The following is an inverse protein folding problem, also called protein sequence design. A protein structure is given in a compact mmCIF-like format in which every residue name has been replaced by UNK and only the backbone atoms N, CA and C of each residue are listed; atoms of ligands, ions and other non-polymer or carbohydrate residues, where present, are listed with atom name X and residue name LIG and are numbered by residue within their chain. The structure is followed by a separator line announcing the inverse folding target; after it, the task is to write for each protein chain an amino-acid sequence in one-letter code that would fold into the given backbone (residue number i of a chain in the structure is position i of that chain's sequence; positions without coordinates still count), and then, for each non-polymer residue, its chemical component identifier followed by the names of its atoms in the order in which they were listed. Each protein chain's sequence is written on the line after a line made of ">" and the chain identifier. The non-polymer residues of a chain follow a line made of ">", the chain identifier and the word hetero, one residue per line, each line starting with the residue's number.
data_IF_764913788259
#
_entry.id   IF_764913788259
#
_cell.length_a   1.000
_cell.length_b   1.000
_cell.length_c   1.000
_cell.angle_alpha   90.00
_cell.angle_beta   90.00
_cell.angle_gamma   90.00
#
_symmetry.space_group_name_H-M   'P 1'
#
loop_
_entity.id
_entity.type
_entity.pdbx_description
1 polymer ?
#
# COMPACT_ATOMS: atom_id res chain seq x y z
N UNK A 1 -17.64 1.10 -17.03
CA UNK A 1 -16.76 0.01 -16.02
C UNK A 1 -15.84 1.06 -15.34
N UNK A 2 -16.24 0.94 -14.13
CA UNK A 2 -15.02 2.26 -13.37
C UNK A 2 -14.02 1.03 -13.23
N UNK A 3 -12.65 1.44 -13.72
CA UNK A 3 -11.23 1.35 -13.19
C UNK A 3 -11.25 1.11 -11.77
N UNK A 4 -10.40 -0.28 -11.41
CA UNK A 4 -10.10 -0.63 -10.10
C UNK A 4 -9.51 0.35 -9.22
N UNK A 5 -8.42 0.92 -10.02
CA UNK A 5 -7.12 1.74 -9.80
C UNK A 5 -7.51 3.07 -10.86
N UNK A 6 -7.66 4.01 -10.35
CA UNK A 6 -7.26 5.50 -10.85
C UNK A 6 -6.63 6.32 -10.44
N UNK A 7 -6.11 7.26 -11.06
CA UNK A 7 -4.56 8.40 -10.64
C UNK A 7 -6.05 9.49 -10.13
N UNK A 8 -5.24 10.19 -9.26
CA UNK A 8 -5.81 11.32 -8.09
C UNK A 8 -4.46 12.24 -7.91
N UNK A 9 -4.76 13.54 -7.45
CA UNK A 9 -3.49 14.38 -7.35
C UNK A 9 -2.77 13.90 -5.91
N UNK A 10 -3.12 12.60 -5.45
CA UNK A 10 -2.38 12.41 -4.43
C UNK A 10 -1.46 11.40 -4.72
N UNK A 11 -1.58 10.69 -6.02
CA UNK A 11 -1.79 9.09 -6.67
C UNK A 11 -2.75 7.94 -7.36
N UNK A 12 -2.26 7.27 -7.13
CA UNK A 12 -2.91 5.64 -7.13
C UNK A 12 -3.93 5.51 -6.29
N UNK A 13 -5.03 5.81 -6.74
CA UNK A 13 -6.47 5.53 -5.67
C UNK A 13 -7.00 4.16 -6.27
N UNK A 14 -7.36 3.29 -5.28
CA UNK A 14 -8.48 2.30 -5.07
C UNK A 14 -9.81 2.85 -4.79
N UNK A 15 -10.66 3.77 -6.00
CA UNK A 15 -12.14 3.97 -5.07
C UNK A 15 -13.07 3.00 -4.27
N UNK A 16 -12.99 1.62 -4.29
CA UNK A 16 -13.86 0.88 -3.81
C UNK A 16 -13.54 0.73 -2.37
N UNK A 17 -12.02 0.22 -2.51
CA UNK A 17 -10.88 0.12 -1.22
C UNK A 17 -11.23 1.46 -0.53
N UNK A 18 -11.22 2.71 -0.52
CA UNK A 18 -10.65 3.87 -0.83
C UNK A 18 -9.69 3.64 0.04
N UNK A 19 -8.10 3.38 -0.42
CA UNK A 19 -7.00 3.66 0.01
C UNK A 19 -6.17 4.01 -1.52
N UNK A 20 -5.33 5.00 -0.84
CA UNK A 20 -3.78 4.76 -1.99
C UNK A 20 -2.52 4.01 -2.11
N UNK A 21 -2.04 3.62 -3.08
CA UNK A 21 -0.71 3.13 -3.41
C UNK A 21 0.17 4.33 -3.93
N UNK A 22 1.36 3.98 -3.27
CA UNK A 22 2.13 4.69 -2.80
C UNK A 22 1.94 6.18 -3.03
N UNK A 23 1.31 7.11 -2.13
CA UNK A 23 0.63 8.38 -2.24
C UNK A 23 1.74 9.67 -2.13
N UNK A 24 2.22 10.92 -3.05
CA UNK A 24 2.86 11.58 -3.08
C UNK A 24 2.39 12.59 -1.89
N UNK A 25 0.85 12.79 -0.99
CA UNK A 25 0.48 13.35 -0.19
C UNK A 25 -0.21 12.79 0.75
N UNK A 26 -0.48 13.52 1.59
CA UNK A 26 -0.98 12.99 2.92
C UNK A 26 -2.49 12.47 2.36
N UNK A 27 -2.90 11.51 2.85
CA UNK A 27 -3.95 10.44 2.61
C UNK A 27 -4.62 9.76 4.05
N UNK A 28 -5.64 9.59 4.38
CA UNK A 28 -6.08 8.67 5.53
C UNK A 28 -5.28 6.77 5.74
N UNK A 29 -5.45 6.53 4.11
CA UNK A 29 -4.62 5.09 3.62
C UNK A 29 -4.04 5.40 2.92
N UNK A 30 -2.27 4.75 3.20
CA UNK A 30 -1.06 4.43 1.99
C UNK A 30 -1.05 3.11 2.53
N UNK A 31 -1.03 2.14 1.36
CA UNK A 31 -0.24 1.06 0.76
C UNK A 31 0.84 1.35 0.57
N UNK A 32 2.12 1.49 1.08
CA UNK A 32 3.46 1.24 0.92
C UNK A 32 3.81 -0.04 0.11
N UNK A 33 5.10 0.33 -1.44
CA UNK A 33 5.31 -0.66 -1.91
C UNK A 33 6.84 -1.18 -0.65
N UNK A 34 7.43 0.44 -0.62
CA UNK A 34 8.34 -0.32 -0.52
C UNK A 34 8.83 1.13 0.20
N UNK A 35 10.32 0.79 1.21
CA UNK A 35 10.49 1.84 2.19
C UNK A 35 11.69 3.01 1.11
N UNK A 36 11.42 3.39 -0.02
CA UNK A 36 12.13 4.29 -0.02
C UNK A 36 11.53 5.80 -0.18
N UNK A 37 12.45 6.83 0.08
CA UNK A 37 11.64 8.16 0.46
C UNK A 37 10.62 8.92 0.08
N UNK A 38 10.37 8.61 -1.71
CA UNK A 38 9.98 9.21 -2.36
C UNK A 38 8.45 8.54 -2.47
N UNK A 39 8.35 7.20 -2.16
CA UNK A 39 7.31 6.19 -1.54
C UNK A 39 7.09 6.27 -0.26
N UNK A 40 7.69 5.88 0.56
CA UNK A 40 7.01 5.43 2.16
C UNK A 40 7.16 7.45 2.92
N UNK A 41 6.48 8.15 2.67
CA UNK A 41 6.12 9.86 2.89
C UNK A 41 5.54 9.60 4.47
N UNK A 42 5.62 10.68 5.42
CA UNK A 42 5.04 10.98 6.22
C UNK A 42 3.58 11.53 6.37
N UNK A 43 2.85 11.86 6.97
CA UNK A 43 1.44 12.64 7.26
C UNK A 43 0.22 11.94 6.56
N UNK A 44 0.41 10.30 6.64
CA UNK A 44 -0.46 9.32 6.40
C UNK A 44 -1.16 9.27 7.73
N UNK A 45 -2.65 8.79 8.05
CA UNK A 45 -3.30 8.56 8.88
C UNK A 45 -3.20 6.97 9.19
N UNK A 46 -3.23 6.00 8.07
CA UNK A 46 -2.60 4.36 8.30
C UNK A 46 -1.72 4.17 7.16
N UNK A 47 -0.59 3.43 7.24
CA UNK A 47 0.02 2.76 6.69
C UNK A 47 0.05 0.96 6.57
N UNK A 48 0.35 0.62 5.34
CA UNK A 48 -0.05 -0.73 5.27
C UNK A 48 1.60 -1.19 4.65
N UNK A 49 2.38 -2.57 4.55
CA UNK A 49 3.58 -2.46 4.08
C UNK A 49 3.81 -3.88 4.19
N UNK A 50 4.73 -4.41 3.92
CA UNK A 50 5.69 -5.95 4.20
C UNK A 50 6.04 -6.06 5.83
N UNK A 51 5.83 -6.89 5.93
CA UNK A 51 6.60 -7.34 7.81
C UNK A 51 8.25 -7.19 7.11
N UNK A 52 8.60 -7.77 6.02
CA UNK A 52 10.17 -7.04 6.00
C UNK A 52 10.70 -5.43 5.62
N UNK A 53 9.49 -4.96 5.49
CA UNK A 53 9.82 -3.56 5.33
C UNK A 53 9.47 -2.92 6.92
N UNK A 54 9.01 -3.44 7.97
CA UNK A 54 8.85 -2.55 9.29
C UNK A 54 9.88 -2.02 9.92
N UNK A 55 11.30 -2.94 9.90
CA UNK A 55 12.29 -1.78 10.62
C UNK A 55 12.78 -0.84 9.85
N UNK A 56 12.72 -0.42 8.42
CA UNK A 56 12.59 0.59 7.26
C UNK A 56 12.07 1.57 7.53
N UNK A 57 10.96 1.27 7.58
CA UNK A 57 9.58 2.00 7.59
C UNK A 57 9.50 2.93 9.36
N UNK A 58 9.60 2.22 10.30
CA UNK A 58 9.83 2.80 11.46
C UNK A 58 10.78 3.63 11.95
N UNK A 59 12.47 3.19 10.83
CA UNK A 59 13.42 4.10 11.42
C UNK A 59 13.42 5.21 10.59
N UNK A 60 12.60 5.01 9.20
CA UNK A 60 12.47 6.54 8.43
C UNK A 60 10.96 7.38 9.13
N UNK A 61 10.15 6.68 9.39
CA UNK A 61 9.05 7.38 9.77
C UNK A 61 8.64 7.36 11.24
N UNK A 62 9.53 6.99 12.24
CA UNK A 62 9.03 6.82 13.46
C UNK A 62 7.69 6.28 13.99
N UNK A 63 7.07 6.90 14.67
CA UNK A 63 5.87 6.01 15.12
C UNK A 63 4.41 6.36 14.48
N UNK A 64 4.94 5.74 13.26
CA UNK A 64 3.47 6.03 12.39
C UNK A 64 2.20 4.58 12.75
N UNK A 65 1.25 5.14 12.69
CA UNK A 65 0.32 3.86 12.43
C UNK A 65 0.34 2.71 11.57
N UNK A 66 1.68 2.22 11.53
CA UNK A 66 2.11 1.01 10.55
C UNK A 66 1.25 -0.62 10.92
N UNK A 67 0.94 -0.94 10.05
CA UNK A 67 0.11 -2.45 9.98
C UNK A 67 0.78 -2.62 8.54
N UNK A 68 1.08 -4.58 8.66
CA UNK A 68 2.39 -5.07 8.42
C UNK A 68 1.54 -6.77 7.65
N UNK A 69 1.67 -6.82 6.29
CA UNK A 69 1.38 -8.14 5.83
C UNK A 69 2.36 -9.00 5.87
N UNK A 70 2.19 -10.40 5.98
CA UNK A 70 2.97 -11.29 4.78
C UNK A 70 3.47 -11.51 3.62
N UNK A 71 4.17 -11.34 3.18
CA UNK A 71 3.84 -12.33 1.81
C UNK A 71 3.00 -12.50 1.24
N UNK A 72 2.17 -12.91 0.50
CA UNK A 72 1.12 -13.51 -0.13
C UNK A 72 -0.58 -13.43 1.04
N UNK A 73 -0.17 -12.93 2.59
CA UNK A 73 -1.31 -12.68 3.17
C UNK A 73 -2.42 -11.60 2.53
N UNK A 74 -3.57 -12.04 2.54
CA UNK A 74 -4.74 -11.47 2.02
C UNK A 74 -5.38 -10.55 3.36
N UNK A 75 -5.80 -9.44 3.07
CA UNK A 75 -6.67 -8.35 3.61
C UNK A 75 -7.83 -8.02 3.56
N UNK A 76 -8.94 -8.30 3.56
CA UNK A 76 -10.42 -7.97 2.57
C UNK A 76 -10.52 -6.02 3.33
N UNK A 77 -10.28 -4.98 2.75
CA UNK A 77 -11.07 -4.02 3.01
C UNK A 77 -12.07 -3.16 2.15
N UNK A 78 -13.71 -3.29 2.27
CA UNK A 78 -14.69 -2.86 1.86
C UNK A 78 -14.54 -4.09 0.72
N UNK A 79 -14.41 -4.90 1.05
CA UNK A 79 -14.92 -5.89 -0.35
C UNK A 79 -14.10 -5.61 -1.21
N UNK A 80 -12.78 -5.30 -1.32
CA UNK A 80 -11.10 -5.14 -2.00
C UNK A 80 -10.52 -6.46 -0.91
N UNK A 81 -10.20 -7.29 -1.84
CA UNK A 81 -8.49 -7.85 -1.54
C UNK A 81 -7.48 -7.33 -2.07
N UNK A 82 -6.75 -7.35 -0.87
CA UNK A 82 -5.31 -6.97 -1.17
C UNK A 82 -4.17 -7.92 -0.95
N UNK A 83 -3.00 -7.74 -1.18
CA UNK A 83 -2.30 -8.71 -0.64
C UNK A 83 -0.62 -8.05 -1.83
N UNK A 84 0.35 -8.35 -1.00
CA UNK A 84 1.71 -7.92 -1.13
C UNK A 84 2.48 -9.13 -1.60
N UNK A 85 3.60 -9.20 -2.04
CA UNK A 85 3.90 -9.82 -3.61
C UNK A 85 5.47 -9.65 -3.42
N UNK A 86 6.62 -10.20 -3.52
CA UNK A 86 7.99 -9.33 -3.32
C UNK A 86 8.15 -9.20 -4.81
N UNK A 87 8.91 -7.86 -4.64
CA UNK A 87 9.17 -7.42 -5.88
C UNK A 87 10.61 -7.54 -6.46
N UNK A 88 11.57 -8.42 -5.52
CA UNK A 88 12.87 -8.32 -6.21
C UNK A 88 13.73 -6.73 -6.21
N UNK A 89 13.16 -5.53 -5.42
CA UNK A 89 13.63 -4.71 -5.65
C UNK A 89 15.19 -3.90 -4.51
N UNK A 90 14.43 -4.15 -3.28
CA UNK A 90 14.86 -3.84 -1.96
C UNK A 90 14.06 -4.70 -0.64
N UNK A 91 14.87 -4.69 0.53
CA UNK A 91 14.57 -5.17 1.54
C UNK A 91 13.15 -4.86 1.84
N UNK A 92 11.95 -5.76 1.86
CA UNK A 92 10.82 -5.58 2.15
C UNK A 92 9.72 -4.99 0.72
N UNK A 93 10.50 -4.21 -0.47
CA UNK A 93 9.82 -4.30 -1.35
C UNK A 93 8.97 -5.37 -1.96
N UNK A 94 7.35 -4.45 -2.54
CA UNK A 94 6.23 -5.17 -3.11
C UNK A 94 5.47 -5.01 -4.01
N UNK A 95 5.07 -5.79 -4.71
CA UNK A 95 4.20 -5.72 -5.75
C UNK A 95 2.85 -5.74 -5.05
N UNK A 96 1.99 -4.85 -5.37
CA UNK A 96 0.36 -4.50 -4.70
C UNK A 96 -0.30 -5.38 -5.48
N UNK A 97 -1.12 -6.56 -5.33
CA UNK A 97 -1.91 -7.14 -5.70
C UNK A 97 -3.50 -6.60 -5.50
N UNK A 98 -4.35 -5.95 -6.18
CA UNK A 98 -5.79 -5.66 -5.65
C UNK A 98 -6.72 -6.16 -6.21
N UNK A 99 -7.53 -7.39 -5.69
CA UNK A 99 -8.71 -7.69 -6.53
C UNK A 99 -10.33 -7.44 -5.81
N UNK A 100 -11.11 -7.15 -7.00
CA UNK A 100 -12.49 -6.96 -6.71
C UNK A 100 -13.68 -7.62 -7.45
N UNK A 101 -14.45 -8.50 -7.03
CA UNK A 101 -15.57 -9.01 -7.95
C UNK A 101 -15.00 -9.63 -9.45
N UNK A 102 -13.72 -10.46 -8.84
CA UNK A 102 -13.04 -11.24 -9.85
C UNK A 102 -11.96 -10.62 -10.95
N UNK A 103 -11.84 -9.09 -10.69
CA UNK A 103 -11.26 -8.24 -11.65
C UNK A 103 -9.68 -8.08 -10.64
N UNK A 104 -8.70 -8.21 -11.28
CA UNK A 104 -7.57 -7.91 -10.57
C UNK A 104 -6.65 -7.07 -11.36
N UNK A 105 -5.57 -6.34 -10.42
CA UNK A 105 -4.99 -5.35 -10.57
C UNK A 105 -3.35 -5.54 -9.77
N UNK A 106 -2.20 -5.19 -10.66
CA UNK A 106 -1.02 -5.41 -10.20
C UNK A 106 -0.49 -4.24 -10.92
#
# INVERSE_FOLDING_TARGET
>A
MDDLIVLRPQGLYCPPGDFYIDPWRPVDRAVITHAHADHSRSGHGHYLASVPSEGVMRARLGAVNLQTLKYGEVIDHHGVRVSLHPAGHVLGSAQVRVEQGGRVWV
#
